data_IF_628761850425
#
_entry.id   IF_628761850425
#
_cell.length_a   1.000
_cell.length_b   1.000
_cell.length_c   1.000
_cell.angle_alpha   90.00
_cell.angle_beta   90.00
_cell.angle_gamma   90.00
#
_symmetry.space_group_name_H-M   'P 1'
#
loop_
_entity.id
_entity.type
_entity.pdbx_description
1 polymer ?
#
# COMPACT_ATOMS: atom_id res chain seq x y z
N UNK A 1 -29.21 -2.88 -38.95
CA UNK A 1 -30.45 -1.80 -38.21
C UNK A 1 -30.25 -2.30 -36.36
N UNK A 2 -30.22 -3.38 -36.25
CA UNK A 2 -29.85 -3.73 -34.59
C UNK A 2 -28.93 -4.15 -33.78
N UNK A 3 -28.17 -3.94 -34.68
CA UNK A 3 -26.39 -3.86 -33.95
C UNK A 3 -26.20 -2.54 -33.85
N UNK A 4 -26.78 -1.60 -34.17
CA UNK A 4 -26.68 -0.04 -33.91
C UNK A 4 -27.60 0.58 -32.44
N UNK A 5 -28.40 -0.53 -32.16
CA UNK A 5 -29.31 0.31 -31.29
C UNK A 5 -28.83 -0.82 -29.20
N UNK A 6 -27.85 -1.77 -29.97
CA UNK A 6 -27.39 -2.35 -28.51
C UNK A 6 -26.16 -1.63 -28.02
N UNK A 7 -25.14 -0.70 -29.12
CA UNK A 7 -24.30 -0.12 -28.65
C UNK A 7 -24.79 1.32 -28.23
N UNK A 8 -26.18 2.12 -28.80
CA UNK A 8 -26.03 3.06 -28.13
C UNK A 8 -26.35 2.94 -26.69
N UNK A 9 -27.39 2.12 -26.17
CA UNK A 9 -27.89 1.47 -25.33
C UNK A 9 -26.78 0.85 -24.00
N UNK A 10 -25.61 0.85 -24.14
CA UNK A 10 -24.18 1.05 -23.47
C UNK A 10 -23.41 2.06 -23.61
N UNK A 11 -23.97 2.84 -24.43
CA UNK A 11 -23.21 4.00 -24.14
C UNK A 11 -24.04 4.64 -23.06
N UNK A 12 -25.42 4.79 -23.11
CA UNK A 12 -26.50 5.45 -22.32
C UNK A 12 -26.15 5.06 -20.81
N UNK A 13 -26.24 3.60 -21.10
CA UNK A 13 -26.50 2.94 -19.36
C UNK A 13 -24.49 3.65 -18.81
N UNK A 14 -23.42 3.70 -19.72
CA UNK A 14 -21.91 4.18 -18.97
C UNK A 14 -21.90 5.13 -18.67
N UNK A 15 -22.65 6.33 -19.41
CA UNK A 15 -23.04 7.95 -18.90
C UNK A 15 -23.50 8.25 -17.55
N UNK A 16 -24.82 7.41 -17.36
CA UNK A 16 -25.57 7.46 -16.41
C UNK A 16 -25.27 7.17 -15.05
N UNK A 17 -24.26 5.83 -15.00
CA UNK A 17 -23.41 5.51 -13.65
C UNK A 17 -22.26 6.82 -13.25
N UNK A 18 -21.56 6.87 -14.25
CA UNK A 18 -20.76 8.28 -14.00
C UNK A 18 -21.43 9.65 -12.98
N UNK A 19 -22.48 9.89 -13.76
CA UNK A 19 -22.83 11.27 -13.50
C UNK A 19 -24.10 11.29 -12.30
N UNK A 20 -24.54 9.82 -11.93
CA UNK A 20 -25.16 9.23 -10.78
C UNK A 20 -24.04 9.73 -9.28
N UNK A 21 -23.12 8.92 -9.67
CA UNK A 21 -22.02 8.56 -8.52
C UNK A 21 -21.53 10.09 -8.15
N UNK A 22 -20.94 10.80 -9.25
CA UNK A 22 -20.63 12.28 -9.05
C UNK A 22 -21.40 13.20 -8.23
N UNK A 23 -22.97 13.15 -8.77
CA UNK A 23 -23.67 14.20 -7.87
C UNK A 23 -23.98 13.40 -6.46
N UNK A 24 -23.70 12.36 -5.66
CA UNK A 24 -24.14 12.12 -4.77
C UNK A 24 -22.82 12.18 -3.42
N UNK A 25 -21.37 12.35 -4.64
CA UNK A 25 -20.04 12.76 -3.93
C UNK A 25 -20.26 14.06 -3.89
N UNK A 26 -20.39 14.79 -4.43
CA UNK A 26 -20.39 16.80 -4.45
C UNK A 26 -21.81 17.23 -3.62
N UNK A 27 -23.05 15.99 -2.81
CA UNK A 27 -23.99 16.87 -1.85
C UNK A 27 -23.36 17.10 -0.86
N UNK A 28 -22.23 16.12 -0.60
CA UNK A 28 -21.87 15.95 0.79
C UNK A 28 -20.00 16.85 1.26
N UNK A 29 -20.57 18.21 1.26
CA UNK A 29 -19.24 18.77 1.25
C UNK A 29 -19.50 19.53 3.27
N UNK A 30 -18.44 18.90 3.71
CA UNK A 30 -18.68 19.47 5.52
C UNK A 30 -18.08 21.26 5.17
N UNK A 31 -19.64 21.61 5.65
CA UNK A 31 -19.21 23.25 6.31
C UNK A 31 -18.23 23.29 7.15
N UNK A 32 -16.92 24.18 6.78
CA UNK A 32 -15.88 24.37 8.23
C UNK A 32 -15.98 25.62 8.25
N UNK A 33 -16.64 25.68 9.58
CA UNK A 33 -17.11 27.10 9.71
C UNK A 33 -16.14 28.37 9.95
N UNK A 34 -16.33 28.98 9.76
CA UNK A 34 -16.23 30.94 10.22
C UNK A 34 -15.76 30.16 11.68
N UNK A 35 -14.51 31.22 12.26
CA UNK A 35 -14.32 31.08 13.74
C UNK A 35 -13.11 32.38 13.78
N UNK A 36 -13.64 33.54 13.64
CA UNK A 36 -12.70 34.31 13.55
C UNK A 36 -12.66 35.19 15.17
N UNK A 37 -11.43 35.76 15.69
CA UNK A 37 -11.44 36.55 16.79
C UNK A 37 -11.37 35.72 18.21
N UNK A 38 -10.18 35.54 18.33
CA UNK A 38 -9.92 37.07 19.84
C UNK A 38 -8.65 37.13 20.11
N UNK A 39 -7.92 38.13 20.09
CA UNK A 39 -6.43 38.68 20.76
C UNK A 39 -6.74 38.02 22.33
N UNK A 40 -5.50 37.81 22.41
CA UNK A 40 -5.14 37.99 24.29
C UNK A 40 -3.92 37.74 24.42
N UNK A 41 -3.54 39.22 24.08
CA UNK A 41 -1.85 39.82 25.12
C UNK A 41 -1.72 38.93 26.00
N UNK A 42 -0.25 38.13 25.80
CA UNK A 42 0.38 37.42 26.70
C UNK A 42 1.95 37.74 26.62
N UNK A 43 2.74 38.88 27.15
CA UNK A 43 3.72 39.22 27.58
C UNK A 43 4.02 38.35 28.52
N UNK A 44 5.37 37.14 27.13
CA UNK A 44 6.43 36.25 27.74
C UNK A 44 7.80 37.08 26.77
N UNK A 45 8.60 37.05 27.70
CA UNK A 45 10.08 37.20 27.74
C UNK A 45 10.89 36.64 26.24
N UNK A 46 11.79 37.41 26.16
CA UNK A 46 12.49 36.92 24.78
C UNK A 46 13.44 36.36 25.54
N UNK A 47 13.88 34.75 24.65
CA UNK A 47 15.08 34.15 24.81
C UNK A 47 15.85 34.85 23.23
N UNK A 48 16.61 35.28 23.67
CA UNK A 48 17.87 36.05 22.55
C UNK A 48 18.13 34.56 22.69
N UNK A 49 17.87 33.49 21.58
CA UNK A 49 18.66 32.70 20.69
C UNK A 49 17.90 32.76 19.56
N UNK A 50 17.60 33.63 19.38
CA UNK A 50 17.79 33.81 17.38
C UNK A 50 18.90 33.99 16.40
N UNK A 51 19.78 33.60 17.28
CA UNK A 51 20.77 34.13 15.95
C UNK A 51 22.12 32.91 15.31
N UNK A 52 21.08 31.89 15.99
CA UNK A 52 21.98 30.49 15.17
C UNK A 52 21.21 29.57 14.31
N UNK A 53 20.08 29.92 13.50
CA UNK A 53 19.23 29.58 12.57
C UNK A 53 19.71 29.49 11.22
N UNK A 54 20.55 30.98 10.63
CA UNK A 54 21.17 31.27 9.60
C UNK A 54 22.40 30.93 9.02
N UNK A 55 23.19 29.35 9.50
CA UNK A 55 24.23 28.97 9.56
C UNK A 55 23.64 27.54 9.72
N UNK A 56 22.80 27.53 8.89
CA UNK A 56 22.33 26.27 8.75
C UNK A 56 23.03 26.12 7.48
N UNK A 57 24.06 25.33 7.38
CA UNK A 57 24.52 24.68 6.32
C UNK A 57 23.32 23.82 6.04
N UNK A 58 23.22 24.03 4.12
CA UNK A 58 22.94 22.98 3.67
C UNK A 58 22.68 21.17 3.69
N UNK A 59 23.84 20.96 4.84
CA UNK A 59 24.09 19.61 4.56
C UNK A 59 23.87 18.81 5.90
N UNK A 60 23.39 19.59 6.79
CA UNK A 60 22.95 19.18 7.95
C UNK A 60 21.76 17.62 7.93
N UNK A 61 20.90 17.83 6.83
CA UNK A 61 20.31 16.16 6.18
C UNK A 61 21.22 14.91 6.17
N UNK A 62 22.36 15.68 5.00
CA UNK A 62 23.16 14.57 4.27
C UNK A 62 24.11 14.67 5.47
N UNK A 63 24.92 15.01 6.54
CA UNK A 63 25.78 14.63 7.91
C UNK A 63 24.71 13.17 8.56
N UNK A 64 23.51 13.96 8.83
CA UNK A 64 23.00 12.90 9.70
C UNK A 64 22.93 11.42 8.72
N UNK A 65 21.90 11.69 7.57
CA UNK A 65 22.02 10.62 6.75
C UNK A 65 23.28 10.13 6.58
N UNK A 66 24.34 9.83 6.62
CA UNK A 66 25.64 9.74 6.55
C UNK A 66 26.34 8.93 7.77
N UNK A 67 25.67 9.38 8.93
CA UNK A 67 26.26 9.01 10.43
C UNK A 67 24.82 7.33 10.22
N UNK A 68 23.74 7.87 10.15
CA UNK A 68 22.73 6.90 10.59
C UNK A 68 22.15 5.56 9.37
N UNK A 69 22.66 5.84 7.95
CA UNK A 69 22.48 5.58 6.54
C UNK A 69 22.75 3.93 6.85
N UNK A 70 24.16 3.55 7.43
CA UNK A 70 24.48 2.25 7.47
C UNK A 70 23.51 1.57 8.42
N UNK A 71 22.62 1.96 9.35
CA UNK A 71 22.05 0.89 10.03
C UNK A 71 20.71 0.86 9.21
N UNK A 72 20.60 1.20 8.25
CA UNK A 72 18.98 0.65 7.31
C UNK A 72 19.70 -0.20 6.31
N UNK A 73 18.84 -1.20 6.30
CA UNK A 73 18.66 -2.17 5.05
C UNK A 73 17.73 -2.70 4.39
N UNK A 74 17.67 -3.00 2.88
CA UNK A 74 16.75 -3.95 2.38
C UNK A 74 16.65 -5.23 2.54
N UNK A 75 15.47 -5.86 2.97
CA UNK A 75 15.34 -7.22 3.53
C UNK A 75 14.39 -7.89 1.92
N UNK A 76 14.95 -8.54 2.03
CA UNK A 76 14.14 -9.58 1.09
C UNK A 76 13.61 -10.92 1.65
N UNK A 77 12.39 -11.46 2.28
CA UNK A 77 11.96 -12.69 2.99
C UNK A 77 11.13 -13.07 2.01
N UNK A 78 11.37 -14.83 1.96
CA UNK A 78 10.68 -15.56 1.17
C UNK A 78 10.05 -17.02 1.86
N UNK A 79 8.77 -17.23 1.73
CA UNK A 79 8.65 -18.86 2.68
C UNK A 79 7.88 -19.62 1.50
N UNK A 80 8.55 -20.73 1.57
CA UNK A 80 7.82 -21.94 0.65
C UNK A 80 6.78 -22.41 1.14
N UNK A 81 5.30 -22.01 0.91
CA UNK A 81 3.88 -22.75 1.24
C UNK A 81 3.60 -23.64 0.30
N UNK A 82 3.62 -25.22 0.85
CA UNK A 82 2.74 -26.46 0.33
C UNK A 82 1.50 -26.29 0.59
N UNK A 83 0.55 -25.66 -0.33
CA UNK A 83 -1.29 -25.67 -0.88
C UNK A 83 -1.14 -27.15 -1.25
N UNK A 84 -1.79 -27.99 -0.34
CA UNK A 84 -1.91 -29.42 -0.57
C UNK A 84 -2.53 -28.98 -1.59
N UNK A 85 -2.82 -30.05 -2.60
CA UNK A 85 -3.81 -30.44 -4.06
C UNK A 85 -5.21 -30.18 -3.58
N UNK A 86 -5.78 -28.85 -3.10
CA UNK A 86 -6.53 -28.67 -2.64
C UNK A 86 -7.37 -28.55 -4.19
N UNK A 87 -7.84 -29.73 -5.55
CA UNK A 87 -8.55 -29.45 -6.55
C UNK A 87 -9.90 -28.78 -5.58
N UNK A 88 -10.68 -27.93 -6.26
CA UNK A 88 -11.56 -28.00 -5.77
C UNK A 88 -12.62 -29.30 -5.98
N UNK A 89 -13.43 -29.43 -5.16
CA UNK A 89 -14.75 -30.90 -4.88
C UNK A 89 -15.19 -31.04 -6.25
N UNK A 90 -15.07 -30.67 -7.32
CA UNK A 90 -16.34 -30.67 -8.46
C UNK A 90 -15.20 -31.18 -9.91
N UNK A 91 -13.65 -31.36 -9.42
CA UNK A 91 -12.56 -32.00 -10.21
C UNK A 91 -12.13 -33.46 -10.42
N UNK A 92 -12.79 -34.07 -9.12
CA UNK A 92 -12.84 -35.21 -8.66
C UNK A 92 -13.82 -36.25 -8.70
N UNK A 93 -14.36 -35.81 -10.12
CA UNK A 93 -16.09 -36.46 -10.98
C UNK A 93 -15.06 -37.58 -12.09
N UNK A 94 -15.15 -38.91 -11.76
CA UNK A 94 -14.48 -39.74 -12.87
C UNK A 94 -15.07 -39.24 -14.20
N UNK A 95 -15.99 -38.45 -14.86
CA UNK A 95 -16.02 -38.15 -15.89
C UNK A 95 -15.65 -37.00 -16.34
N UNK A 96 -14.84 -35.62 -15.10
CA UNK A 96 -14.39 -35.24 -15.81
C UNK A 96 -12.98 -35.33 -16.26
N UNK A 97 -12.10 -36.37 -15.07
CA UNK A 97 -11.11 -37.11 -15.32
C UNK A 97 -10.51 -37.46 -16.59
N UNK A 98 -12.05 -38.40 -17.05
CA UNK A 98 -11.84 -38.72 -18.41
C UNK A 98 -11.38 -38.16 -19.29
N UNK A 99 -12.24 -36.92 -19.72
CA UNK A 99 -12.18 -35.76 -20.63
C UNK A 99 -11.37 -35.05 -20.45
N UNK A 100 -10.79 -34.32 -19.29
CA UNK A 100 -10.16 -33.52 -19.58
C UNK A 100 -8.34 -33.86 -18.19
N UNK A 101 -7.94 -35.13 -18.04
CA UNK A 101 -7.27 -35.16 -16.88
C UNK A 101 -5.84 -35.42 -18.02
N UNK A 102 -5.98 -35.29 -18.92
CA UNK A 102 -4.49 -35.57 -19.79
C UNK A 102 -3.65 -34.01 -19.83
N UNK A 103 -4.89 -32.99 -19.56
CA UNK A 103 -4.39 -31.25 -19.79
C UNK A 103 -4.72 -30.72 -19.15
N UNK A 104 -4.72 -30.96 -17.69
CA UNK A 104 -4.48 -29.98 -16.61
C UNK A 104 -3.32 -30.40 -16.28
N UNK A 105 -2.14 -29.07 -16.52
CA UNK A 105 -0.95 -28.65 -16.30
C UNK A 105 -0.64 -29.28 -14.58
N UNK A 106 -0.02 -30.28 -13.91
CA UNK A 106 0.31 -30.45 -12.70
C UNK A 106 0.92 -28.23 -11.81
N UNK A 107 -0.10 -28.16 -11.24
CA UNK A 107 0.43 -26.94 -10.96
C UNK A 107 1.27 -27.17 -9.46
N UNK A 108 2.81 -27.03 -10.02
CA UNK A 108 3.48 -27.14 -8.49
C UNK A 108 2.67 -26.66 -7.27
N UNK A 109 2.73 -27.71 -6.23
CA UNK A 109 1.82 -27.78 -5.33
C UNK A 109 2.64 -26.61 -3.61
N UNK A 110 4.00 -26.21 -4.32
CA UNK A 110 4.35 -25.80 -3.73
C UNK A 110 4.78 -24.14 -4.25
N UNK A 111 4.01 -22.94 -3.51
CA UNK A 111 4.07 -21.42 -3.91
C UNK A 111 5.30 -20.82 -3.08
N UNK A 112 6.27 -19.99 -3.80
CA UNK A 112 6.90 -19.45 -2.69
C UNK A 112 6.34 -17.57 -2.63
N UNK A 113 6.32 -17.53 -1.56
CA UNK A 113 6.00 -16.50 -0.95
C UNK A 113 6.95 -15.33 -0.73
N UNK A 114 6.98 -14.20 -0.92
CA UNK A 114 7.98 -12.84 -0.83
C UNK A 114 7.42 -11.56 -0.50
N UNK A 115 8.29 -11.37 0.32
CA UNK A 115 8.07 -10.37 1.19
C UNK A 115 9.38 -9.18 1.08
N UNK A 116 8.85 -8.05 0.67
CA UNK A 116 10.17 -6.83 0.70
C UNK A 116 9.69 -5.91 1.71
N UNK A 117 10.85 -5.27 2.25
CA UNK A 117 11.03 -4.32 3.06
C UNK A 117 12.14 -3.83 3.35
N UNK A 118 11.73 -2.84 4.35
CA UNK A 118 13.00 -1.75 5.04
C UNK A 118 13.11 -2.71 6.48
N UNK A 119 14.48 -2.27 7.13
CA UNK A 119 14.99 -2.66 8.70
C UNK A 119 16.05 -2.06 8.89
N UNK A 120 16.15 -1.87 10.65
CA UNK A 120 16.88 -1.37 11.03
C UNK A 120 18.16 -2.16 11.84
N UNK A 121 19.53 -1.77 11.88
CA UNK A 121 20.20 -2.53 12.63
C UNK A 121 20.37 -2.11 13.88
N UNK A 122 19.90 -2.65 15.02
CA UNK A 122 20.03 -2.03 16.27
C UNK A 122 20.80 -2.03 17.51
N UNK A 123 21.50 -3.47 17.05
CA UNK A 123 23.05 -3.23 17.85
C UNK A 123 23.87 -4.17 17.08
N UNK A 124 24.88 -4.24 17.76
CA UNK A 124 26.53 -4.08 17.04
C UNK A 124 26.64 -6.22 16.76
N UNK A 125 25.56 -6.76 17.27
CA UNK A 125 25.27 -8.22 17.09
C UNK A 125 24.61 -8.58 15.90
N UNK A 126 24.25 -7.42 15.25
CA UNK A 126 23.22 -7.28 13.99
C UNK A 126 22.04 -8.09 14.25
N UNK A 127 21.35 -7.28 14.97
CA UNK A 127 19.73 -8.04 15.32
C UNK A 127 19.00 -6.51 13.92
N UNK A 128 17.78 -7.39 13.59
CA UNK A 128 17.25 -6.34 13.13
C UNK A 128 15.86 -6.11 13.32
N UNK A 129 15.41 -4.77 13.00
CA UNK A 129 13.94 -4.47 13.58
C UNK A 129 13.39 -4.29 12.28
N UNK A 130 12.38 -4.65 11.61
CA UNK A 130 11.36 -4.77 10.61
C UNK A 130 9.89 -4.64 10.86
N UNK A 131 8.98 -4.54 10.12
CA UNK A 131 7.58 -4.63 10.47
C UNK A 131 7.03 -6.11 9.86
N UNK A 132 6.41 -6.44 10.92
CA UNK A 132 5.52 -7.91 11.21
C UNK A 132 5.47 -8.48 9.16
N UNK A 133 4.38 -7.40 8.42
CA UNK A 133 4.09 -7.69 7.77
C UNK A 133 5.26 -8.41 6.71
N UNK A 134 6.40 -7.88 6.69
CA UNK A 134 7.90 -8.08 5.82
C UNK A 134 7.97 -9.60 5.79
N UNK A 135 7.84 -9.94 6.74
CA UNK A 135 8.06 -11.86 7.53
C UNK A 135 7.11 -12.33 7.08
N UNK A 136 6.02 -11.82 7.45
CA UNK A 136 4.49 -12.77 7.72
C UNK A 136 4.21 -13.12 6.43
N UNK A 137 3.99 -12.09 5.66
CA UNK A 137 3.61 -12.09 4.44
C UNK A 137 4.83 -12.69 3.17
N UNK A 138 5.66 -12.68 4.06
CA UNK A 138 6.81 -13.59 3.12
C UNK A 138 6.58 -15.49 3.03
#
# INVERSE_FOLDING_TARGET
MKKALTYLSLLLLGTGAVFSGGYLLASNSPLSAESDSETSSGVFATPVVARSLLKQDSNFITEVVDQVGPAVVRINASRRVSRGRQFPNGFNDPSFERFFGSQIPERPSQRVEQGTGSGFIINKDGQLLTNAHVVEGA
#
